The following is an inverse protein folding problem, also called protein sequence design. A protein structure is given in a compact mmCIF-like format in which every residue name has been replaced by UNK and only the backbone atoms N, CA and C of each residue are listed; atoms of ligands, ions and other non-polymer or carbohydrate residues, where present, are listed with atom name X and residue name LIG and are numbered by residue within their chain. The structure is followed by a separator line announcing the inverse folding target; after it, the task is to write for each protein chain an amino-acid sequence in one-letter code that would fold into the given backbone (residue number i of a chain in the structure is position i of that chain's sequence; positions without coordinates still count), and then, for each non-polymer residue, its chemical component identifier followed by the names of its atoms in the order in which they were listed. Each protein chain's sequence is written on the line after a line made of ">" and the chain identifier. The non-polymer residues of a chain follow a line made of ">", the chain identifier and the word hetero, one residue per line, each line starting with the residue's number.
data_IF_249967488562
#
_entry.id   IF_249967488562
#
_cell.length_a   1.000
_cell.length_b   1.000
_cell.length_c   1.000
_cell.angle_alpha   90.00
_cell.angle_beta   90.00
_cell.angle_gamma   90.00
#
_symmetry.space_group_name_H-M   'P 1'
#
loop_
_entity.id
_entity.type
_entity.pdbx_description
1 polymer ?
#
# COMPACT_ATOMS: atom_id res chain seq x y z
N UNK A 1 6.43 12.07 14.58
CA UNK A 1 5.08 12.55 13.28
C UNK A 1 5.39 12.87 12.17
N UNK A 2 4.95 11.67 11.49
CA UNK A 2 5.36 11.85 9.70
C UNK A 2 4.56 12.61 8.52
N UNK A 3 3.31 12.29 8.64
CA UNK A 3 2.21 13.57 8.38
C UNK A 3 0.69 13.87 8.53
N UNK A 4 1.05 14.92 8.36
CA UNK A 4 -0.65 15.76 9.03
C UNK A 4 -1.41 15.95 7.74
N UNK A 5 -2.72 16.19 7.73
CA UNK A 5 -3.46 16.35 6.38
C UNK A 5 -4.85 17.41 7.20
N UNK A 6 -5.09 18.79 6.03
CA UNK A 6 -6.22 19.21 7.26
C UNK A 6 -7.42 19.37 5.95
N UNK A 7 -8.66 19.02 6.08
CA UNK A 7 -10.06 19.55 4.97
C UNK A 7 -10.81 20.14 5.80
N UNK A 8 -11.33 21.08 5.38
CA UNK A 8 -12.08 22.15 5.63
C UNK A 8 -12.54 21.71 7.48
N UNK A 9 -11.08 22.32 8.27
CA UNK A 9 -10.94 22.01 9.27
C UNK A 9 -10.69 23.49 10.23
N UNK A 10 -10.91 23.56 11.53
CA UNK A 10 -10.37 25.19 12.17
C UNK A 10 -9.11 25.00 11.71
N UNK A 11 -8.70 24.28 12.59
CA UNK A 11 -7.31 23.57 12.43
C UNK A 11 -6.65 23.39 11.17
N UNK A 12 -5.81 24.56 10.72
CA UNK A 12 -5.89 23.91 8.91
C UNK A 12 -4.35 23.78 8.94
N UNK A 13 -3.75 24.18 9.31
CA UNK A 13 -1.89 24.11 9.05
C UNK A 13 -1.64 22.88 9.46
N UNK A 14 -1.14 22.12 8.35
CA UNK A 14 -0.26 20.77 8.89
C UNK A 14 0.99 20.77 9.58
N UNK A 15 1.83 21.91 9.88
CA UNK A 15 2.86 22.34 10.65
C UNK A 15 2.70 22.30 12.14
N UNK A 16 1.27 22.86 12.35
CA UNK A 16 1.15 22.94 13.76
C UNK A 16 0.51 22.00 14.43
N UNK A 17 -0.39 21.01 13.76
CA UNK A 17 -0.83 19.92 14.20
C UNK A 17 -0.07 18.96 14.38
N UNK A 18 1.28 18.56 13.19
CA UNK A 18 2.55 17.57 13.59
C UNK A 18 2.95 18.61 14.94
N UNK A 19 3.18 19.66 15.06
CA UNK A 19 3.66 20.04 16.75
C UNK A 19 3.74 19.95 17.61
N UNK A 20 2.14 19.92 17.80
CA UNK A 20 1.04 19.57 18.85
C UNK A 20 1.21 18.16 19.06
N UNK A 21 1.51 17.31 17.89
CA UNK A 21 1.15 16.04 18.30
C UNK A 21 2.28 15.39 18.52
N UNK A 22 3.44 15.87 18.25
CA UNK A 22 4.99 15.76 18.72
C UNK A 22 5.14 15.75 20.32
N UNK A 23 4.33 17.01 20.85
CA UNK A 23 4.53 17.42 22.25
C UNK A 23 3.85 16.65 22.92
N UNK A 24 2.62 16.42 22.55
CA UNK A 24 1.70 15.32 23.09
C UNK A 24 1.92 14.59 23.51
N UNK A 25 2.59 13.83 22.37
CA UNK A 25 3.29 12.44 22.36
C UNK A 25 4.66 12.48 23.56
N UNK A 26 5.47 13.24 23.09
CA UNK A 26 6.60 13.63 24.04
C UNK A 26 6.51 13.81 25.08
N UNK A 27 5.45 14.52 25.77
CA UNK A 27 5.06 14.63 27.06
C UNK A 27 4.49 13.86 27.77
N UNK A 28 3.87 12.91 26.81
CA UNK A 28 3.05 11.48 27.64
C UNK A 28 3.85 10.35 27.77
N UNK A 29 4.56 10.61 27.14
CA UNK A 29 6.08 9.23 27.51
C UNK A 29 6.62 9.57 28.17
N UNK A 30 7.48 11.17 28.51
CA UNK A 30 7.88 11.60 29.32
C UNK A 30 7.23 11.26 31.02
N UNK A 31 5.77 11.26 31.32
CA UNK A 31 5.24 10.66 32.25
C UNK A 31 5.23 9.30 32.52
N UNK A 32 5.08 8.71 31.69
CA UNK A 32 5.33 7.39 31.66
C UNK A 32 6.59 6.29 31.92
N UNK A 33 7.50 6.72 31.41
CA UNK A 33 8.38 6.23 31.03
C UNK A 33 9.66 6.93 32.84
N UNK A 34 9.01 8.30 33.17
CA UNK A 34 10.36 8.71 33.62
C UNK A 34 11.49 9.50 33.27
N UNK A 35 11.61 9.72 31.67
CA UNK A 35 13.16 10.27 31.29
C UNK A 35 12.61 11.60 30.73
N UNK A 36 13.59 12.30 30.27
CA UNK A 36 13.64 13.58 29.67
C UNK A 36 14.14 13.40 28.21
N UNK A 37 14.92 12.47 27.78
CA UNK A 37 15.13 12.65 26.53
C UNK A 37 14.82 11.39 26.06
N UNK A 38 14.76 10.90 24.48
CA UNK A 38 14.52 9.67 24.10
C UNK A 38 15.30 9.71 22.97
N UNK A 39 16.06 8.56 22.79
CA UNK A 39 17.00 8.30 22.10
C UNK A 39 16.10 7.67 20.24
N UNK A 40 16.85 7.99 19.23
CA UNK A 40 16.24 7.74 17.85
C UNK A 40 16.71 6.66 16.88
N UNK A 41 17.95 5.67 18.06
CA UNK A 41 18.08 4.66 17.48
C UNK A 41 16.98 3.35 17.31
N UNK A 42 15.78 3.33 17.50
CA UNK A 42 15.35 2.13 17.46
C UNK A 42 14.09 2.17 15.96
N UNK A 43 13.36 1.47 16.05
CA UNK A 43 12.39 0.98 14.71
C UNK A 43 11.74 2.35 15.20
N UNK A 44 11.30 2.95 13.47
CA UNK A 44 10.16 3.75 13.39
C UNK A 44 9.12 3.49 13.63
N UNK A 45 8.09 4.47 14.02
CA UNK A 45 7.03 4.20 14.27
C UNK A 45 6.10 5.31 13.24
N UNK A 46 5.68 5.77 12.65
CA UNK A 46 4.88 6.86 11.72
C UNK A 46 3.86 6.85 12.09
N UNK A 47 3.32 8.13 12.72
CA UNK A 47 1.97 8.41 13.06
C UNK A 47 1.52 9.41 12.17
N UNK A 48 0.09 9.13 11.37
CA UNK A 48 -0.65 9.76 10.92
C UNK A 48 -1.53 10.65 11.51
N UNK A 49 -1.88 12.25 11.18
CA UNK A 49 -2.92 12.61 11.46
C UNK A 49 -3.62 13.61 10.04
N UNK A 50 -5.01 12.88 10.05
CA UNK A 50 -5.86 13.44 9.48
C UNK A 50 -6.82 14.14 9.88
N UNK A 51 -7.14 15.85 10.15
CA UNK A 51 -8.53 16.55 10.53
C UNK A 51 -9.75 16.45 8.96
N UNK A 52 -10.65 15.85 9.19
CA UNK A 52 -11.64 16.04 8.53
C UNK A 52 -12.97 16.86 9.02
N UNK A 53 -13.40 18.20 8.61
CA UNK A 53 -14.38 18.91 8.62
C UNK A 53 -14.36 18.61 10.67
N UNK A 54 -13.40 19.19 11.17
CA UNK A 54 -12.94 19.04 12.59
C UNK A 54 -12.88 17.61 13.38
N UNK A 55 -13.06 16.64 12.54
CA UNK A 55 -13.26 15.61 13.19
C UNK A 55 -11.00 14.81 13.00
N UNK A 56 -10.95 14.56 14.02
CA UNK A 56 -9.56 14.24 13.47
C UNK A 56 -9.36 12.30 13.89
N UNK A 57 -8.38 12.08 12.88
CA UNK A 57 -7.92 10.44 12.58
C UNK A 57 -6.73 10.52 12.77
N UNK A 58 -6.18 9.53 13.91
CA UNK A 58 -4.67 9.48 14.46
C UNK A 58 -4.43 7.80 14.04
N UNK A 59 -3.47 7.89 13.00
CA UNK A 59 -3.04 6.21 12.51
C UNK A 59 -1.71 5.84 13.00
N UNK A 60 -1.50 5.07 13.11
CA UNK A 60 0.40 3.96 13.04
C UNK A 60 0.43 3.89 11.78
N UNK A 61 1.55 4.05 10.70
CA UNK A 61 1.28 3.57 9.38
C UNK A 61 2.04 1.98 9.46
N UNK A 62 1.79 1.21 9.44
CA UNK A 62 2.19 -0.11 9.51
C UNK A 62 2.87 -0.58 8.11
N UNK A 63 2.47 0.15 6.79
CA UNK A 63 2.78 -0.17 5.45
C UNK A 63 4.29 0.63 5.11
N UNK A 64 4.37 1.52 5.72
CA UNK A 64 5.45 2.00 5.12
C UNK A 64 5.60 2.71 3.71
N UNK A 65 5.84 1.99 2.66
CA UNK A 65 5.79 2.43 1.25
C UNK A 65 4.48 2.18 1.13
N UNK A 66 4.21 2.93 -0.13
CA UNK A 66 3.05 2.83 -0.29
C UNK A 66 2.46 2.20 -1.06
N UNK A 67 0.78 1.33 -0.70
CA UNK A 67 0.24 0.05 -1.01
C UNK A 67 0.44 -0.14 -2.55
N UNK A 68 0.00 0.84 -3.41
CA UNK A 68 0.49 0.96 -4.66
C UNK A 68 1.79 0.17 -5.55
N UNK A 69 2.40 0.23 -4.43
CA UNK A 69 3.79 -0.32 -4.95
C UNK A 69 3.95 -2.04 -4.73
N UNK A 70 3.19 -2.76 -5.44
CA UNK A 70 3.57 -4.08 -5.62
C UNK A 70 4.46 -4.83 -5.47
N UNK A 71 5.85 -4.18 -5.99
CA UNK A 71 7.14 -5.07 -6.03
C UNK A 71 7.50 -5.19 -7.52
N UNK A 72 6.33 -5.71 -8.53
CA UNK A 72 6.10 -6.30 -9.80
C UNK A 72 6.75 -5.23 -11.00
N UNK A 73 7.00 -3.60 -10.51
CA UNK A 73 7.08 -2.82 -11.45
C UNK A 73 8.51 -2.89 -11.98
N UNK A 74 9.23 -3.20 -12.62
CA UNK A 74 10.43 -2.21 -12.63
C UNK A 74 10.89 -1.22 -13.64
N UNK A 75 9.99 -1.07 -14.55
CA UNK A 75 9.88 0.44 -15.30
C UNK A 75 8.92 1.07 -14.97
N UNK A 76 8.87 2.59 -14.89
CA UNK A 76 7.95 3.72 -15.19
C UNK A 76 7.98 4.39 -16.48
N UNK A 77 6.49 4.36 -16.95
CA UNK A 77 6.06 5.22 -17.95
C UNK A 77 5.32 6.31 -17.51
N UNK A 78 5.61 7.42 -18.29
CA UNK A 78 5.08 8.65 -17.79
C UNK A 78 3.44 8.21 -17.24
N UNK A 79 2.65 8.64 -16.17
CA UNK A 79 1.86 9.02 -15.08
C UNK A 79 0.74 7.80 -15.64
N UNK A 80 1.52 6.18 -14.85
CA UNK A 80 0.26 4.84 -15.17
C UNK A 80 -0.78 5.32 -14.06
N UNK A 81 -1.54 4.32 -13.45
CA UNK A 81 -2.72 4.28 -13.40
C UNK A 81 -2.04 3.06 -11.87
N UNK A 82 -2.26 3.82 -10.49
CA UNK A 82 -1.75 3.20 -9.39
C UNK A 82 -2.73 1.81 -9.20
N UNK A 83 -2.05 0.70 -9.43
CA UNK A 83 -2.00 -0.77 -8.79
C UNK A 83 -3.76 -1.01 -7.68
N UNK A 84 -3.34 -0.07 -7.10
CA UNK A 84 -4.42 0.10 -5.98
C UNK A 84 -5.88 0.37 -6.79
N UNK A 85 -5.77 1.75 -7.47
CA UNK A 85 -6.69 1.93 -8.32
C UNK A 85 -7.41 1.13 -8.93
N UNK A 86 -6.46 0.71 -9.82
CA UNK A 86 -6.95 -0.10 -11.36
C UNK A 86 -7.55 -1.29 -10.07
N UNK A 87 -7.11 -2.04 -9.16
CA UNK A 87 -8.21 -3.27 -8.28
C UNK A 87 -9.04 -3.01 -8.03
N UNK A 88 -8.98 -2.00 -7.21
CA UNK A 88 -10.27 -1.19 -6.76
C UNK A 88 -10.99 -1.08 -8.18
N UNK A 89 -11.31 -0.66 -9.38
CA UNK A 89 -11.85 -0.39 -10.38
C UNK A 89 -12.36 -1.66 -11.26
N UNK A 90 -11.56 -2.73 -10.74
CA UNK A 90 -12.14 -3.93 -11.49
C UNK A 90 -13.00 -4.71 -10.80
N UNK A 91 -12.26 -4.67 -9.16
CA UNK A 91 -13.61 -4.63 -8.22
C UNK A 91 -15.35 -4.45 -8.09
N UNK A 92 -14.93 -3.40 -8.96
CA UNK A 92 -16.27 -2.54 -8.82
C UNK A 92 -17.05 -2.71 -10.21
N UNK A 93 -16.51 -3.66 -11.12
CA UNK A 93 -17.16 -4.66 -12.35
C UNK A 93 -17.33 -5.64 -11.88
N UNK A 94 -18.37 -6.10 -12.81
CA UNK A 94 -19.08 -8.09 -12.38
C UNK A 94 -17.86 -8.52 -13.17
N UNK A 95 -16.84 -8.39 -13.77
CA UNK A 95 -15.46 -8.90 -14.16
C UNK A 95 -15.50 -10.25 -12.89
N UNK A 96 -15.09 -11.68 -13.53
CA UNK A 96 -14.12 -12.35 -12.55
C UNK A 96 -13.44 -12.97 -13.30
N UNK A 97 -12.79 -14.31 -13.00
CA UNK A 97 -11.79 -15.14 -13.68
C UNK A 97 -12.35 -16.20 -15.16
N UNK A 98 -13.73 -16.07 -15.14
CA UNK A 98 -14.83 -17.03 -16.27
C UNK A 98 -14.57 -15.79 -17.28
N UNK A 99 -14.68 -14.70 -17.30
CA UNK A 99 -14.87 -13.67 -18.14
C UNK A 99 -13.92 -13.13 -18.76
N UNK A 100 -13.62 -12.72 -20.12
CA UNK A 100 -12.88 -11.96 -20.95
C UNK A 100 -12.72 -10.49 -20.36
N UNK A 101 -11.63 -9.94 -20.04
CA UNK A 101 -11.11 -8.84 -19.69
C UNK A 101 -10.47 -8.11 -21.07
N UNK A 102 -10.71 -6.96 -21.45
CA UNK A 102 -10.01 -6.40 -22.29
C UNK A 102 -9.97 -4.70 -21.99
N UNK A 103 -8.58 -4.76 -22.71
CA UNK A 103 -8.35 -3.10 -21.88
C UNK A 103 -7.37 -2.90 -23.09
N UNK A 104 -8.17 -1.86 -24.02
CA UNK A 104 -7.51 -1.36 -25.39
C UNK A 104 -6.65 -0.19 -25.39
N UNK A 105 -6.32 -0.22 -24.29
CA UNK A 105 -5.24 1.21 -23.64
C UNK A 105 -4.53 1.08 -22.66
N UNK A 106 -3.98 -0.44 -22.73
CA UNK A 106 -3.31 -0.82 -21.34
C UNK A 106 -2.08 0.24 -21.44
N UNK A 107 -1.17 0.85 -21.59
CA UNK A 107 -0.38 1.20 -21.24
C UNK A 107 0.87 0.23 -20.61
N UNK A 108 1.10 0.37 -19.51
CA UNK A 108 1.95 -0.59 -19.29
C UNK A 108 1.79 -2.03 -18.27
N UNK A 109 0.31 -1.99 -18.97
CA UNK A 109 -0.55 -3.40 -18.70
C UNK A 109 -1.25 -3.51 -17.36
N UNK A 110 -0.74 -2.24 -15.92
CA UNK A 110 -1.72 -2.11 -15.48
C UNK A 110 -2.96 -3.01 -14.73
N UNK A 111 -4.11 -2.74 -15.80
CA UNK A 111 -4.74 -3.43 -15.39
C UNK A 111 -5.05 -5.06 -16.03
N UNK A 112 -4.75 -4.94 -16.72
CA UNK A 112 -4.37 -7.01 -17.15
C UNK A 112 -3.74 -7.58 -15.86
N UNK A 113 -2.65 -6.79 -15.47
CA UNK A 113 -2.01 -7.41 -14.40
C UNK A 113 -2.69 -7.44 -13.40
N UNK A 114 -2.98 -6.52 -12.96
CA UNK A 114 -3.67 -6.53 -11.53
C UNK A 114 -5.00 -7.72 -11.26
N UNK A 115 -5.57 -7.60 -12.78
CA UNK A 115 -6.87 -8.95 -13.15
C UNK A 115 -6.02 -10.55 -12.81
N UNK A 116 -4.91 -10.86 -13.52
CA UNK A 116 -4.37 -11.56 -13.24
C UNK A 116 -3.91 -12.44 -12.15
N UNK A 117 -3.73 -11.81 -11.41
CA UNK A 117 -2.91 -11.34 -9.59
C UNK A 117 -3.96 -11.97 -9.08
N UNK A 118 -5.26 -11.34 -9.23
CA UNK A 118 -7.11 -11.32 -8.90
C UNK A 118 -7.27 -12.73 -9.05
N UNK A 119 -7.27 -13.04 -10.44
CA UNK A 119 -7.36 -14.60 -10.55
C UNK A 119 -6.84 -15.48 -10.17
N UNK A 120 -5.50 -15.56 -10.43
CA UNK A 120 -4.44 -16.25 -9.39
C UNK A 120 -4.49 -16.23 -8.19
N UNK A 121 -5.31 -15.72 -7.59
CA UNK A 121 -4.96 -15.67 -6.23
C UNK A 121 -4.50 -14.81 -5.58
N UNK A 122 -3.28 -14.15 -5.87
CA UNK A 122 -1.90 -14.28 -5.90
C UNK A 122 -2.61 -12.46 -5.14
N UNK A 123 -1.75 -12.44 -3.79
CA UNK A 123 -1.80 -11.60 -2.48
C UNK A 123 -1.11 -10.43 -3.40
N UNK A 124 -1.50 -8.98 -3.31
CA UNK A 124 -0.62 -7.89 -3.86
C UNK A 124 0.83 -7.68 -2.70
N UNK A 125 0.63 -8.14 -2.02
CA UNK A 125 1.79 -7.93 -0.48
C UNK A 125 2.89 -8.66 -0.70
N UNK A 126 3.17 -9.78 -1.37
CA UNK A 126 3.94 -10.90 -1.75
C UNK A 126 5.67 -10.55 -1.78
N UNK A 127 5.25 -9.39 -3.02
CA UNK A 127 6.82 -8.85 -3.81
C UNK A 127 7.11 -7.43 -3.14
N UNK A 128 6.86 -7.41 -1.78
CA UNK A 128 7.26 -5.97 -0.98
C UNK A 128 7.09 -6.15 0.42
N UNK A 129 8.22 -5.25 0.96
CA UNK A 129 8.02 -5.52 2.72
C UNK A 129 7.29 -4.28 3.26
N UNK A 130 6.79 -4.43 4.92
CA UNK A 130 6.28 -3.85 5.33
C UNK A 130 6.75 -3.20 6.49
N UNK A 131 6.81 -2.30 6.53
CA UNK A 131 7.42 -1.42 7.89
C UNK A 131 7.35 -1.83 9.48
N UNK A 132 6.02 -2.50 9.40
CA UNK A 132 5.47 -3.53 10.73
C UNK A 132 6.56 -4.53 10.79
N UNK A 133 7.14 -5.12 9.57
CA UNK A 133 7.93 -5.82 9.96
C UNK A 133 9.18 -6.13 11.03
N UNK A 134 9.86 -4.95 11.01
CA UNK A 134 10.57 -3.90 12.04
C UNK A 134 10.71 -4.06 13.20
N UNK A 135 9.24 -4.31 13.54
CA UNK A 135 8.41 -3.82 14.88
C UNK A 135 8.55 -5.64 15.85
N UNK A 136 9.89 -5.95 16.06
CA UNK A 136 10.06 -7.71 16.41
C UNK A 136 9.23 -7.73 17.63
N UNK A 137 9.13 -6.68 18.39
CA UNK A 137 8.56 -6.90 19.90
C UNK A 137 6.95 -6.89 19.89
N UNK A 138 6.46 -6.47 18.86
CA UNK A 138 4.87 -6.34 18.66
C UNK A 138 4.56 -7.49 17.90
N UNK A 139 5.28 -7.44 16.57
CA UNK A 139 4.56 -8.81 15.51
C UNK A 139 5.84 -9.37 15.54
N UNK A 140 5.71 -10.66 16.20
CA UNK A 140 6.71 -12.02 15.78
C UNK A 140 6.78 -12.19 14.70
N UNK A 141 7.97 -12.61 14.22
CA UNK A 141 8.66 -13.37 12.64
C UNK A 141 7.73 -14.10 11.95
N UNK A 142 7.07 -14.97 12.90
CA UNK A 142 5.97 -16.12 12.47
C UNK A 142 4.99 -15.82 12.50
N UNK A 143 4.26 -14.46 12.52
CA UNK A 143 3.48 -14.08 12.14
C UNK A 143 3.22 -14.02 10.56
N UNK A 144 4.47 -13.37 10.09
CA UNK A 144 5.13 -12.97 8.75
C UNK A 144 4.94 -14.10 7.88
N UNK A 145 5.96 -15.15 8.35
CA UNK A 145 6.16 -16.36 8.27
C UNK A 145 4.93 -17.04 7.19
N UNK A 146 4.01 -17.16 8.48
CA UNK A 146 2.46 -17.82 8.68
C UNK A 146 1.52 -17.31 7.37
N UNK A 147 1.72 -16.20 7.42
CA UNK A 147 0.61 -14.97 6.29
C UNK A 147 1.21 -15.29 5.16
N UNK A 148 2.98 -15.15 4.51
CA UNK A 148 3.21 -15.76 3.60
C UNK A 148 3.22 -17.06 2.97
N UNK A 149 3.29 -18.00 4.03
CA UNK A 149 3.06 -19.10 3.53
C UNK A 149 1.16 -19.85 3.48
N UNK A 150 0.48 -19.13 3.82
CA UNK A 150 -1.03 -19.42 3.58
C UNK A 150 -1.19 -18.04 2.16
N UNK A 151 -0.16 -16.75 2.02
CA UNK A 151 -0.69 -16.39 0.05
C UNK A 151 0.03 -17.45 -0.48
N UNK A 152 1.30 -18.22 -0.24
CA UNK A 152 1.68 -18.69 -1.28
C UNK A 152 0.72 -19.84 -1.49
N UNK A 153 0.02 -20.76 -0.65
CA UNK A 153 -0.75 -22.05 -0.65
C UNK A 153 -1.68 -21.76 -1.44
N UNK A 154 -2.13 -20.37 -1.50
CA UNK A 154 -3.71 -19.82 -2.68
C UNK A 154 -3.50 -19.59 -3.46
N UNK A 155 -2.21 -19.30 -4.26
CA UNK A 155 -1.89 -19.41 -5.31
C UNK A 155 -2.12 -20.43 -6.34
N UNK A 156 -3.15 -19.88 -7.35
CA UNK A 156 -3.40 -20.91 -8.73
C UNK A 156 -2.92 -20.36 -9.87
N UNK A 157 -1.92 -21.13 -10.50
CA UNK A 157 -1.27 -21.06 -11.59
C UNK A 157 -1.51 -21.66 -12.85
N UNK A 158 -2.57 -22.64 -12.31
CA UNK A 158 -3.21 -23.68 -13.48
C UNK A 158 -4.82 -22.69 -13.65
N UNK A 159 -4.51 -21.72 -13.66
CA UNK A 159 -6.23 -21.27 -14.15
C UNK A 159 -6.18 -20.25 -15.12
N UNK A 160 -7.45 -21.03 -16.14
CA UNK A 160 -7.44 -20.35 -17.34
C UNK A 160 -8.38 -19.19 -16.90
N UNK A 161 -7.67 -18.19 -17.88
CA UNK A 161 -8.72 -16.47 -17.88
C UNK A 161 -8.17 -16.24 -19.08
N UNK A 162 -8.87 -15.41 -19.61
CA UNK A 162 -9.08 -14.44 -21.07
C UNK A 162 -8.75 -13.30 -20.95
N UNK A 163 -7.73 -12.43 -20.46
CA UNK A 163 -6.92 -11.39 -20.36
C UNK A 163 -6.16 -10.38 -21.66
N UNK A 164 -6.52 -9.68 -21.49
CA UNK A 164 -6.03 -8.90 -23.01
C UNK A 164 -5.99 -7.53 -22.55
N UNK A 165 -4.74 -7.05 -22.94
CA UNK A 165 -4.12 -5.55 -22.80
C UNK A 165 -3.41 -5.26 -24.38
N UNK A 166 -4.14 -4.28 -24.88
CA UNK A 166 -3.84 -3.37 -26.15
C UNK A 166 -2.94 -2.34 -25.74
N UNK A 167 -2.06 -1.83 -26.71
CA UNK A 167 -1.45 -0.41 -26.73
C UNK A 167 -0.92 0.07 -28.25
N UNK A 168 -1.53 1.08 -28.52
CA UNK A 168 -0.97 1.76 -29.89
C UNK A 168 1.19 1.83 -29.70
N UNK A 169 2.04 1.68 -28.57
CA UNK A 169 2.92 1.87 -28.16
C UNK A 169 3.63 0.78 -28.00
N UNK A 170 4.25 0.07 -28.48
CA UNK A 170 4.89 -1.16 -28.43
C UNK A 170 5.75 -1.52 -27.53
N UNK A 171 6.61 -0.33 -27.38
CA UNK A 171 7.75 -0.45 -26.44
C UNK A 171 6.91 -0.58 -24.89
N UNK A 172 5.54 -0.05 -24.95
CA UNK A 172 5.24 0.21 -23.58
C UNK A 172 4.52 -1.55 -23.18
N UNK A 173 4.46 -2.83 -24.24
CA UNK A 173 3.78 -3.81 -23.81
C UNK A 173 4.93 -4.46 -23.79
N UNK A 174 5.90 -4.37 -24.52
CA UNK A 174 7.48 -4.92 -24.30
C UNK A 174 7.75 -5.02 -22.78
N UNK A 175 7.76 -3.60 -22.48
CA UNK A 175 7.93 -3.44 -21.02
C UNK A 175 7.54 -3.96 -19.30
N UNK A 176 5.94 -4.65 -20.06
CA UNK A 176 5.15 -5.25 -19.21
C UNK A 176 5.56 -6.23 -18.67
N UNK A 177 6.22 -6.77 -17.23
CA UNK A 177 6.64 -8.31 -16.23
C UNK A 177 5.48 -9.37 -17.48
N UNK A 178 5.49 -10.43 -17.70
CA UNK A 178 4.68 -11.46 -17.94
C UNK A 178 4.55 -11.58 -16.21
N UNK A 179 3.54 -12.25 -16.43
CA UNK A 179 3.16 -12.90 -15.04
C UNK A 179 3.72 -14.14 -13.99
#
# INVERSE_FOLDING_TARGET
>A
VAKANSVKSKLFSPSDIQSIMKKAIVERLKGVYGVSWFEEDGASFPIRVAFMKDVATIGIDTSGVSLHKRGYRKMTVKAPITETLASALIMLTPWNKDRILVDPFCGSGTFPIEAAMMAADIAPGMNRSFLAEEWKHLVPRKCWYDANEEAQDRINLNIETDIQGFDIDPCLLYTSPSP
#
